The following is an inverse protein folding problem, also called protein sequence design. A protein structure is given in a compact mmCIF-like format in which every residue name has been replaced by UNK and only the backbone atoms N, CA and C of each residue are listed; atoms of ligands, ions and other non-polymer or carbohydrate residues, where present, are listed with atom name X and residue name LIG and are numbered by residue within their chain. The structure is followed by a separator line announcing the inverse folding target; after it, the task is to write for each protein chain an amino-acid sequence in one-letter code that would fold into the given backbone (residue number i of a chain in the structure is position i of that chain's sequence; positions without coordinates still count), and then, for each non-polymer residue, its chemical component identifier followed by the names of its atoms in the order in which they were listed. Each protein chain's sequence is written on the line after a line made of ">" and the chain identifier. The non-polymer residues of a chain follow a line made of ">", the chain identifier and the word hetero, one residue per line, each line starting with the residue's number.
data_IF_085625639024
#
_entry.id   IF_085625639024
#
_cell.length_a   1.000
_cell.length_b   1.000
_cell.length_c   1.000
_cell.angle_alpha   90.00
_cell.angle_beta   90.00
_cell.angle_gamma   90.00
#
_symmetry.space_group_name_H-M   'P 1'
#
loop_
_entity.id
_entity.type
_entity.pdbx_description
1 polymer ?
#
# COMPACT_ATOMS: atom_id res chain seq x y z
N UNK A 1 3.92 1.92 11.56
CA UNK A 1 3.39 1.71 10.57
C UNK A 1 3.80 0.55 9.94
N UNK A 2 2.88 -0.41 9.23
CA UNK A 2 2.88 -1.51 7.99
C UNK A 2 2.78 -1.32 6.95
N UNK A 3 3.27 -1.62 5.72
CA UNK A 3 2.08 -2.36 4.61
C UNK A 3 1.96 -3.43 3.70
N UNK A 4 2.11 -4.64 5.05
CA UNK A 4 1.86 -5.59 4.85
C UNK A 4 1.87 -6.62 6.49
N UNK A 5 1.44 -7.86 6.33
CA UNK A 5 1.58 -8.53 6.75
C UNK A 5 1.11 -10.16 6.09
N UNK A 6 2.23 -10.75 5.78
CA UNK A 6 2.16 -11.94 4.72
C UNK A 6 2.26 -13.38 6.18
N UNK A 7 1.38 -14.19 5.64
CA UNK A 7 0.87 -15.58 6.79
C UNK A 7 1.36 -16.38 5.90
N UNK A 8 1.93 -17.16 6.18
CA UNK A 8 1.89 -18.67 5.50
C UNK A 8 3.19 -18.85 4.67
N UNK A 9 3.89 -17.71 4.92
CA UNK A 9 5.10 -17.49 3.89
C UNK A 9 6.54 -18.50 4.38
N UNK A 10 6.95 -19.77 3.39
CA UNK A 10 7.29 -20.72 3.59
C UNK A 10 9.03 -20.39 3.16
N UNK A 11 9.12 -19.22 2.40
CA UNK A 11 10.32 -19.22 1.88
C UNK A 11 11.56 -18.04 2.24
N UNK A 12 10.85 -17.57 3.30
CA UNK A 12 11.34 -16.85 4.39
C UNK A 12 11.81 -16.87 5.29
N UNK A 13 12.09 -18.19 5.30
CA UNK A 13 12.61 -19.13 6.78
C UNK A 13 12.17 -20.55 6.76
N UNK A 14 12.78 -21.38 7.48
CA UNK A 14 12.23 -22.73 7.97
C UNK A 14 10.92 -22.61 8.80
N UNK A 15 10.14 -23.48 8.15
CA UNK A 15 8.95 -23.50 8.93
C UNK A 15 7.42 -22.63 7.67
N UNK A 16 6.81 -22.54 8.85
CA UNK A 16 5.77 -21.26 8.87
C UNK A 16 5.98 -20.34 9.11
N UNK A 17 6.31 -19.20 8.43
CA UNK A 17 6.60 -17.85 8.81
C UNK A 17 5.36 -17.09 8.58
N UNK A 18 4.91 -15.85 9.67
CA UNK A 18 4.30 -14.98 9.23
C UNK A 18 5.11 -13.38 9.68
N UNK A 19 5.53 -12.67 8.54
CA UNK A 19 6.30 -11.55 7.57
C UNK A 19 5.56 -10.27 7.82
N UNK A 20 6.15 -9.48 8.65
CA UNK A 20 5.20 -8.29 9.39
C UNK A 20 6.58 -6.96 8.06
N UNK A 21 5.73 -6.50 7.12
CA UNK A 21 6.47 -5.61 6.68
C UNK A 21 5.97 -4.12 6.74
N UNK A 22 7.69 -3.19 7.48
CA UNK A 22 7.62 -2.14 8.25
C UNK A 22 7.59 -1.38 7.19
N UNK A 23 7.11 0.21 6.80
CA UNK A 23 7.72 1.47 6.51
C UNK A 23 8.63 1.72 6.99
N UNK A 24 9.22 2.95 5.93
CA UNK A 24 10.11 3.46 6.77
C UNK A 24 11.92 2.93 6.42
N UNK A 25 11.74 2.26 5.37
CA UNK A 25 13.26 1.55 5.30
C UNK A 25 14.20 2.58 4.76
N UNK A 26 15.69 2.18 5.51
CA UNK A 26 15.95 3.75 5.31
C UNK A 26 17.37 3.59 4.10
N UNK A 27 17.24 2.29 3.71
CA UNK A 27 18.28 1.74 2.91
C UNK A 27 18.23 2.64 1.05
N UNK A 28 18.90 2.91 -0.14
CA UNK A 28 18.78 3.43 -1.21
C UNK A 28 18.75 2.07 -2.31
N UNK A 29 18.32 0.64 -2.14
CA UNK A 29 18.61 -0.01 -3.05
C UNK A 29 18.57 0.01 -4.54
N UNK A 30 19.39 -0.11 -5.57
CA UNK A 30 19.54 -0.36 -6.91
C UNK A 30 18.42 -0.74 -7.26
N UNK A 31 17.86 -2.12 -6.40
CA UNK A 31 16.94 -2.74 -7.06
C UNK A 31 16.13 -3.64 -5.85
N UNK A 32 15.48 -2.43 -5.33
CA UNK A 32 14.56 -2.32 -4.16
C UNK A 32 13.47 -3.35 -4.34
N UNK A 33 13.51 -4.25 -3.38
CA UNK A 33 11.98 -5.59 -3.79
C UNK A 33 11.37 -4.99 -3.59
N UNK A 34 11.04 -4.03 -2.37
CA UNK A 34 9.70 -3.11 -1.73
C UNK A 34 9.89 -1.59 -1.94
N UNK A 35 9.85 -1.23 -2.75
CA UNK A 35 9.74 0.38 -2.78
C UNK A 35 9.16 1.03 -2.07
N UNK A 36 7.81 0.44 -1.86
CA UNK A 36 6.81 1.24 -1.29
C UNK A 36 7.16 1.35 0.28
N UNK A 37 7.79 0.01 1.07
CA UNK A 37 8.70 0.55 2.25
C UNK A 37 9.12 1.72 2.39
N UNK A 38 9.77 2.27 1.60
CA UNK A 38 10.74 3.73 1.72
C UNK A 38 10.30 4.68 2.39
N UNK A 39 8.98 5.44 2.14
CA UNK A 39 8.68 5.97 3.05
C UNK A 39 7.98 5.84 4.33
N UNK A 40 8.02 6.99 4.98
CA UNK A 40 7.52 6.50 6.27
C UNK A 40 5.98 6.88 6.93
N UNK A 41 5.36 7.59 5.73
CA UNK A 41 4.26 7.72 5.76
C UNK A 41 3.54 7.21 5.25
N UNK A 42 1.86 6.90 4.87
CA UNK A 42 1.69 6.82 3.44
C UNK A 42 1.27 6.93 2.67
N UNK A 43 0.98 6.63 1.39
CA UNK A 43 1.51 7.22 0.08
C UNK A 43 0.84 6.03 -0.63
N UNK A 44 0.54 6.67 -2.20
CA UNK A 44 0.04 5.53 -3.33
C UNK A 44 0.43 4.94 -4.17
N UNK A 45 0.26 3.22 -4.00
CA UNK A 45 0.29 2.35 -5.10
C UNK A 45 -0.61 3.05 -6.57
N UNK A 46 0.24 2.42 -7.67
CA UNK A 46 -0.93 2.50 -8.90
C UNK A 46 -0.21 1.56 -9.59
N UNK A 47 -1.00 0.95 -10.15
CA UNK A 47 -0.54 -0.17 -11.35
C UNK A 47 -1.81 0.19 -12.26
N UNK A 48 -1.53 0.64 -13.63
CA UNK A 48 -2.48 0.98 -14.75
C UNK A 48 -3.04 -0.09 -15.05
N UNK A 49 -2.57 -1.23 -15.09
CA UNK A 49 -2.62 -2.55 -15.91
C UNK A 49 -4.34 -3.00 -15.12
N UNK A 50 -4.46 -2.69 -13.89
CA UNK A 50 -5.76 -2.88 -13.15
C UNK A 50 -6.95 -1.85 -13.47
N UNK A 51 -6.09 -0.65 -13.77
CA UNK A 51 -7.31 0.31 -14.09
C UNK A 51 -8.59 0.36 -14.91
N UNK A 52 -9.42 0.51 -14.65
CA UNK A 52 -10.82 0.18 -15.48
C UNK A 52 -10.93 1.19 -16.08
N UNK A 53 -11.06 1.24 -17.62
CA UNK A 53 -11.63 2.36 -18.55
C UNK A 53 -12.55 2.55 -18.38
N UNK A 54 -12.82 4.90 -18.69
CA UNK A 54 -13.78 5.10 -18.16
C UNK A 54 -14.48 5.47 -16.46
N UNK A 55 -13.13 4.80 -15.60
CA UNK A 55 -13.54 4.96 -14.51
C UNK A 55 -13.13 6.02 -13.62
N UNK A 56 -13.34 6.87 -13.09
CA UNK A 56 -13.65 7.97 -12.52
C UNK A 56 -13.56 8.80 -10.72
N UNK A 57 -13.64 7.86 -10.15
CA UNK A 57 -13.81 7.54 -8.35
C UNK A 57 -12.62 8.01 -7.77
N UNK A 58 -11.83 7.71 -8.25
CA UNK A 58 -10.61 8.24 -7.25
C UNK A 58 -10.25 9.88 -7.70
N UNK A 59 -10.56 10.37 -9.26
CA UNK A 59 -10.47 11.29 -9.95
C UNK A 59 -11.06 12.30 -9.22
N UNK A 60 -12.63 11.97 -8.64
CA UNK A 60 -13.78 12.47 -8.40
C UNK A 60 -13.48 12.70 -7.11
N UNK A 61 -13.01 11.43 -6.21
CA UNK A 61 -12.52 11.88 -4.80
C UNK A 61 -11.64 12.53 -4.23
N UNK A 62 -10.55 12.85 -5.33
CA UNK A 62 -9.18 13.57 -4.99
C UNK A 62 -9.18 14.21 -6.22
N UNK A 63 -9.97 15.34 -6.82
CA UNK A 63 -9.85 15.95 -8.51
C UNK A 63 -8.67 16.98 -7.97
N UNK A 64 -8.20 17.67 -6.73
CA UNK A 64 -6.55 18.50 -6.74
C UNK A 64 -5.32 17.59 -6.71
N UNK A 65 -5.49 15.91 -6.98
CA UNK A 65 -4.28 15.45 -7.05
C UNK A 65 -4.40 14.01 -8.03
N UNK A 66 -5.34 13.73 -8.47
CA UNK A 66 -5.64 12.92 -9.59
C UNK A 66 -6.41 13.48 -10.51
N UNK A 67 -5.79 13.17 -11.54
CA UNK A 67 -5.84 13.68 -13.27
C UNK A 67 -6.62 12.11 -13.77
N UNK A 68 -7.86 12.05 -14.40
CA UNK A 68 -7.99 10.69 -15.30
C UNK A 68 -6.95 11.46 -16.85
N UNK A 69 -5.81 10.32 -17.34
CA UNK A 69 -5.44 10.71 -18.84
C UNK A 69 -5.85 9.72 -19.40
N UNK A 70 -5.97 9.92 -21.04
CA UNK A 70 -6.21 8.92 -21.77
C UNK A 70 -5.28 7.17 -21.04
N UNK A 71 -4.40 6.81 -20.86
CA UNK A 71 -4.32 5.35 -20.77
C UNK A 71 -3.94 5.44 -19.19
N UNK A 72 -4.91 5.61 -18.14
CA UNK A 72 -4.56 5.79 -16.75
C UNK A 72 -4.60 7.34 -16.06
N UNK A 73 -3.92 7.35 -15.34
CA UNK A 73 -4.01 8.55 -13.79
C UNK A 73 -2.72 9.12 -13.85
N UNK A 74 -2.75 10.59 -13.86
CA UNK A 74 -2.12 11.29 -13.35
C UNK A 74 -2.18 11.49 -12.14
N UNK A 75 -1.11 11.12 -11.79
CA UNK A 75 -1.02 11.18 -9.77
C UNK A 75 0.33 12.47 -9.46
N UNK A 76 -0.51 13.25 -8.93
CA UNK A 76 0.43 14.94 -8.44
C UNK A 76 0.45 14.38 -7.15
N UNK A 77 1.72 13.95 -7.00
CA UNK A 77 2.26 13.29 -5.56
C UNK A 77 3.02 14.22 -4.33
N UNK A 78 3.18 15.44 -5.39
CA UNK A 78 4.13 16.24 -4.50
C UNK A 78 2.69 17.02 -4.28
N UNK A 79 1.34 17.00 -3.96
CA UNK A 79 -0.14 17.67 -3.59
C UNK A 79 -0.63 16.84 -2.36
N UNK A 80 -0.17 15.28 -2.43
CA UNK A 80 -0.83 14.37 -1.59
C UNK A 80 -0.53 14.60 0.14
N UNK A 81 -1.85 14.76 0.70
CA UNK A 81 -2.20 15.03 2.20
C UNK A 81 -2.53 13.99 2.49
N UNK A 82 -2.88 13.83 3.79
CA UNK A 82 -3.53 12.56 5.07
C UNK A 82 -4.96 12.81 4.48
N UNK A 83 -5.88 13.68 4.03
CA UNK A 83 -7.51 14.03 3.79
C UNK A 83 -7.73 13.11 2.07
N UNK A 84 -6.39 13.78 1.27
CA UNK A 84 -6.60 12.90 0.22
C UNK A 84 -6.33 11.32 0.20
N UNK A 85 -5.55 11.07 0.72
CA UNK A 85 -5.16 9.63 1.18
C UNK A 85 -6.31 8.66 2.28
N UNK A 86 -7.13 9.68 3.02
CA UNK A 86 -8.07 9.12 3.61
C UNK A 86 -9.27 8.92 2.27
N UNK A 87 -9.94 10.31 1.56
CA UNK A 87 -10.65 10.15 1.01
C UNK A 87 -10.72 9.05 -0.42
N UNK A 88 -8.75 8.68 -0.69
CA UNK A 88 -8.53 7.70 -2.31
C UNK A 88 -8.68 6.04 -1.17
N UNK A 89 -9.00 5.79 0.20
CA UNK A 89 -8.72 4.55 0.63
C UNK A 89 -10.39 4.08 0.51
N UNK A 90 -10.04 2.80 -0.31
CA UNK A 90 -11.52 1.83 -1.01
C UNK A 90 -11.68 2.40 -1.66
N UNK A 91 -12.07 3.31 -2.55
CA UNK A 91 -12.45 3.89 -3.51
C UNK A 91 -12.02 3.42 -5.07
N UNK A 92 -10.99 2.88 -4.95
CA UNK A 92 -10.47 2.02 -6.45
C UNK A 92 -11.33 0.49 -6.19
N UNK A 93 -12.64 0.20 -7.19
CA UNK A 93 -13.11 -0.90 -7.05
C UNK A 93 -12.02 -2.34 -7.44
N UNK A 94 -10.83 -1.97 -8.27
CA UNK A 94 -9.95 -3.06 -9.01
C UNK A 94 -8.59 -2.82 -8.29
N UNK A 95 -8.25 -1.82 -7.11
CA UNK A 95 -7.39 -1.89 -6.47
C UNK A 95 -6.31 -1.50 -7.36
N UNK A 96 -6.56 -0.90 -8.28
CA UNK A 96 -5.32 -0.52 -9.39
C UNK A 96 -4.66 0.48 -8.58
N UNK A 97 -5.22 1.98 -7.84
CA UNK A 97 -5.13 2.73 -7.18
C UNK A 97 -4.92 2.34 -5.28
N UNK A 98 -3.83 2.19 -4.84
CA UNK A 98 -4.56 1.77 -3.12
C UNK A 98 -3.79 2.71 -2.09
N UNK A 99 -4.38 2.92 -1.27
CA UNK A 99 -3.22 3.24 -0.35
C UNK A 99 -2.55 2.78 0.41
N UNK A 100 -1.37 2.72 0.68
CA UNK A 100 -0.42 1.84 1.07
C UNK A 100 0.33 2.51 2.56
N UNK A 101 0.31 2.01 3.42
CA UNK A 101 0.66 1.59 5.12
C UNK A 101 -0.64 1.95 5.83
N UNK A 102 -0.33 1.14 7.12
CA UNK A 102 -1.37 1.15 7.92
C UNK A 102 -0.77 1.52 9.45
N UNK A 103 -1.22 2.51 9.95
CA UNK A 103 -1.06 2.50 11.91
C UNK A 103 -1.80 1.38 12.22
N UNK A 104 -0.79 0.45 12.81
CA UNK A 104 -1.15 -0.88 13.57
C UNK A 104 -0.02 -0.01 15.28
N UNK A 105 -1.07 -0.89 16.17
CA UNK A 105 -0.14 -1.41 17.47
C UNK A 105 0.65 -2.41 17.60
N UNK A 106 1.32 -2.46 18.21
CA UNK A 106 2.07 -3.86 18.11
C UNK A 106 1.38 -5.16 18.83
N UNK A 107 -0.16 -4.65 19.78
CA UNK A 107 -1.18 -5.68 19.95
C UNK A 107 -1.77 -6.24 18.85
N UNK A 108 -1.94 -5.32 17.96
CA UNK A 108 -2.91 -5.89 16.69
C UNK A 108 -2.13 -6.80 15.49
N UNK A 109 -0.74 -6.18 15.41
CA UNK A 109 -0.12 -6.89 14.83
C UNK A 109 0.31 -7.95 15.57
N UNK A 110 0.60 -8.22 16.62
CA UNK A 110 0.65 -9.93 17.26
C UNK A 110 -0.52 -10.68 17.44
N UNK A 111 -1.48 -10.00 17.47
CA UNK A 111 -2.93 -10.63 17.11
C UNK A 111 -3.05 -10.93 15.99
N UNK A 112 -2.63 -10.90 15.21
CA UNK A 112 -2.41 -11.44 13.65
C UNK A 112 -1.33 -12.48 13.42
N UNK A 113 0.12 -12.14 13.75
CA UNK A 113 1.00 -13.26 13.85
C UNK A 113 1.08 -14.74 14.67
N UNK A 114 0.22 -14.39 15.83
CA UNK A 114 0.07 -15.33 16.59
C UNK A 114 -0.83 -16.19 16.66
N UNK A 115 -1.89 -16.12 15.41
CA UNK A 115 -2.69 -17.67 14.45
C UNK A 115 -1.89 -18.19 14.21
N UNK A 116 -0.59 -17.96 13.67
CA UNK A 116 0.37 -19.14 13.19
C UNK A 116 0.92 -19.77 13.95
N UNK A 117 1.07 -19.39 15.36
CA UNK A 117 1.90 -20.23 16.33
C UNK A 117 1.18 -21.80 16.82
N UNK A 118 0.10 -22.14 16.28
CA UNK A 118 0.19 -23.73 16.46
C UNK A 118 1.31 -24.34 15.10
N UNK A 119 1.60 -24.05 14.20
CA UNK A 119 2.46 -24.44 13.29
C UNK A 119 3.71 -23.70 12.92
#
# INVERSE_FOLDING_TARGET
>A
MIFNIQRYSTHDGPGIRTVVFLKGCSLGCRWCQNPESRARTQDLLYDARLCLEGCELCAKAAPEVIERALNGLLIHREKLTPEHLTALTDCCPTQALTVCGEVKSVEEIMTTVLRDKPF
#
